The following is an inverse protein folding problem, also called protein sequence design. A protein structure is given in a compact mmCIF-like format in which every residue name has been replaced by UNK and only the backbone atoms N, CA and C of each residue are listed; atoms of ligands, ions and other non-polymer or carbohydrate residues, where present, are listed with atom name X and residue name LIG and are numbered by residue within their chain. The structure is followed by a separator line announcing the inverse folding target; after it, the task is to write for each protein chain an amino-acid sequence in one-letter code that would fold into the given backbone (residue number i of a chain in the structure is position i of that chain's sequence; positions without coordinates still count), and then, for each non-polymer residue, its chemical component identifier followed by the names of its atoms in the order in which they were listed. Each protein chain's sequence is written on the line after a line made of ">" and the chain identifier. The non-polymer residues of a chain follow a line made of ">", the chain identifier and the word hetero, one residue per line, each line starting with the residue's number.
data_IF_197366714649
#
_entry.id   IF_197366714649
#
_cell.length_a   1.000
_cell.length_b   1.000
_cell.length_c   1.000
_cell.angle_alpha   90.00
_cell.angle_beta   90.00
_cell.angle_gamma   90.00
#
_symmetry.space_group_name_H-M   'P 1'
#
loop_
_entity.id
_entity.type
_entity.pdbx_description
1 polymer ?
#
# COMPACT_ATOMS: atom_id res chain seq x y z
N UNK A 1 -23.14 11.29 4.34
CA UNK A 1 -22.39 11.62 5.36
C UNK A 1 -20.95 12.06 4.60
N UNK A 2 -20.26 13.07 5.42
CA UNK A 2 -19.17 13.90 4.52
C UNK A 2 -17.62 12.63 4.69
N UNK A 3 -16.90 12.51 3.96
CA UNK A 3 -15.64 11.90 4.20
C UNK A 3 -14.96 11.67 5.55
N UNK A 4 -15.29 13.19 6.14
CA UNK A 4 -14.60 13.20 7.77
C UNK A 4 -15.29 11.95 8.48
N UNK A 5 -16.79 12.00 8.39
CA UNK A 5 -17.77 10.96 8.89
C UNK A 5 -17.17 9.29 8.83
N UNK A 6 -16.80 9.28 7.58
CA UNK A 6 -16.04 7.86 7.22
C UNK A 6 -14.89 7.64 7.75
N UNK A 7 -14.17 8.08 7.43
CA UNK A 7 -12.53 8.10 8.66
C UNK A 7 -12.81 8.09 9.45
N UNK A 8 -13.57 8.54 10.68
CA UNK A 8 -13.32 7.97 12.15
C UNK A 8 -14.24 6.96 12.15
N UNK A 9 -15.63 6.40 11.55
CA UNK A 9 -15.83 5.39 11.51
C UNK A 9 -14.48 4.12 11.38
N UNK A 10 -14.06 4.52 10.44
CA UNK A 10 -13.09 3.28 10.20
C UNK A 10 -11.56 3.46 11.12
N UNK A 11 -11.34 4.16 11.56
CA UNK A 11 -10.39 4.59 12.63
C UNK A 11 -10.89 3.89 14.44
N UNK A 12 -12.25 4.19 14.48
CA UNK A 12 -13.00 3.74 15.96
C UNK A 12 -12.67 2.10 15.58
N UNK A 13 -13.37 1.58 14.48
CA UNK A 13 -13.26 -0.01 13.38
C UNK A 13 -12.07 -0.63 13.77
N UNK A 14 -11.23 0.19 13.25
CA UNK A 14 -9.54 -0.89 13.22
C UNK A 14 -8.99 -0.40 14.53
N UNK A 15 -9.56 0.34 15.78
CA UNK A 15 -8.39 0.79 17.06
C UNK A 15 -9.21 -0.23 17.68
N UNK A 16 -10.21 -1.14 17.67
CA UNK A 16 -10.29 -2.48 18.45
C UNK A 16 -11.21 -2.18 20.20
N UNK A 17 -11.36 -0.06 19.97
CA UNK A 17 -11.07 -0.14 21.44
C UNK A 17 -9.88 0.76 22.10
N UNK A 18 -8.86 0.40 21.28
CA UNK A 18 -7.85 1.42 21.61
C UNK A 18 -7.41 2.82 21.43
N UNK A 19 -7.72 3.96 22.22
CA UNK A 19 -7.64 5.15 22.17
C UNK A 19 -6.08 5.45 21.39
N UNK A 20 -5.39 4.76 21.77
CA UNK A 20 -3.77 5.48 20.95
C UNK A 20 -3.82 5.15 19.52
N UNK A 21 -4.47 3.49 19.15
CA UNK A 21 -4.24 3.29 18.03
C UNK A 21 -5.33 3.57 16.96
N UNK A 22 -6.87 4.38 17.73
CA UNK A 22 -7.58 4.89 16.96
C UNK A 22 -6.83 6.37 16.55
N UNK A 23 -6.40 7.26 17.38
CA UNK A 23 -5.77 8.54 17.24
C UNK A 23 -4.45 8.43 15.70
N UNK A 24 -4.02 6.93 15.83
CA UNK A 24 -2.72 6.78 15.15
C UNK A 24 -3.60 6.72 13.34
N UNK A 25 -4.70 5.87 13.59
CA UNK A 25 -5.26 5.27 12.19
C UNK A 25 -5.89 6.70 11.75
N UNK A 26 -6.36 7.89 12.53
CA UNK A 26 -7.20 8.91 12.47
C UNK A 26 -6.23 9.45 11.82
N UNK A 27 -4.78 9.98 11.98
CA UNK A 27 -3.55 10.95 11.87
C UNK A 27 -3.47 10.38 10.38
N UNK A 28 -3.19 8.54 10.09
CA UNK A 28 -3.11 7.78 8.77
C UNK A 28 -3.98 7.80 7.82
N UNK A 29 -5.44 7.84 8.15
CA UNK A 29 -6.31 8.10 6.99
C UNK A 29 -5.78 9.64 6.64
N UNK A 30 -5.83 10.73 7.31
CA UNK A 30 -6.15 12.30 7.12
C UNK A 30 -5.22 12.59 5.97
N UNK A 31 -4.09 11.64 6.03
CA UNK A 31 -2.80 11.42 5.22
C UNK A 31 -3.25 11.32 3.91
N UNK A 32 -4.34 10.40 3.66
CA UNK A 32 -4.68 10.13 2.29
C UNK A 32 -5.16 11.43 1.71
N UNK A 33 -4.63 11.12 -0.02
CA UNK A 33 -5.54 12.14 -0.77
C UNK A 33 -7.00 12.01 -0.65
N UNK A 34 -7.72 13.36 -1.52
CA UNK A 34 -9.22 13.55 -1.46
C UNK A 34 -9.65 12.09 -2.69
N UNK A 35 -9.79 10.98 -2.49
CA UNK A 35 -9.90 9.70 -3.31
C UNK A 35 -12.10 9.99 -3.43
N UNK A 36 -12.24 9.58 -4.11
CA UNK A 36 -13.47 8.97 -4.60
C UNK A 36 -14.50 7.82 -3.39
N UNK A 37 -15.31 8.05 -2.98
CA UNK A 37 -16.03 7.03 -1.87
C UNK A 37 -15.71 6.28 -1.51
N UNK A 38 -15.87 5.40 -2.93
CA UNK A 38 -15.94 4.19 -3.02
C UNK A 38 -14.66 3.35 -3.08
N UNK A 39 -13.38 4.12 -3.52
CA UNK A 39 -12.24 3.83 -3.78
C UNK A 39 -11.68 4.27 -2.29
N UNK A 40 -12.04 4.91 -1.15
CA UNK A 40 -11.64 5.11 -0.21
C UNK A 40 -12.05 4.10 1.06
N UNK A 41 -13.40 3.64 0.77
CA UNK A 41 -13.71 2.29 1.40
C UNK A 41 -13.05 1.47 1.20
N UNK A 42 -12.43 0.74 -0.08
CA UNK A 42 -11.91 -0.15 -0.71
C UNK A 42 -10.81 -0.19 -0.04
N UNK A 43 -9.79 0.54 -0.20
CA UNK A 43 -8.62 0.93 0.49
C UNK A 43 -8.41 0.75 1.67
N UNK A 44 -9.14 1.42 2.74
CA UNK A 44 -9.18 1.66 3.92
C UNK A 44 -9.85 -0.09 4.75
N UNK A 45 -10.58 -0.73 4.05
CA UNK A 45 -10.82 -1.55 4.67
C UNK A 45 -9.50 -2.77 4.46
N UNK A 46 -8.80 -3.02 3.63
CA UNK A 46 -7.76 -3.95 3.44
C UNK A 46 -6.39 -3.30 4.19
N UNK A 47 -6.31 -1.95 3.74
CA UNK A 47 -5.28 -1.83 4.75
C UNK A 47 -4.55 -2.17 5.97
N UNK A 48 -3.12 -3.06 6.35
CA UNK A 48 -3.15 -3.51 6.80
C UNK A 48 -2.76 -2.83 8.58
N UNK A 49 -2.19 -1.89 8.64
CA UNK A 49 -1.85 -0.71 10.14
C UNK A 49 -1.47 0.80 9.30
N UNK A 50 -1.67 1.62 10.33
CA UNK A 50 -1.33 3.01 9.90
C UNK A 50 -0.06 3.26 9.45
N UNK A 51 0.87 1.78 9.40
CA UNK A 51 1.91 2.36 8.93
C UNK A 51 2.07 2.15 7.30
N UNK A 52 1.11 1.48 7.13
CA UNK A 52 1.09 0.92 5.69
C UNK A 52 0.27 1.90 5.11
N UNK A 53 -0.81 2.74 5.69
CA UNK A 53 -1.29 3.57 5.29
C UNK A 53 -1.02 5.21 5.15
N UNK A 54 -0.02 5.66 5.81
CA UNK A 54 1.20 6.54 5.85
C UNK A 54 1.97 6.02 4.53
N UNK A 55 2.15 5.26 4.17
CA UNK A 55 3.38 4.48 3.34
C UNK A 55 2.62 4.97 1.94
N UNK A 56 1.67 4.42 1.96
CA UNK A 56 0.46 4.72 0.57
C UNK A 56 0.62 6.23 0.52
N UNK A 57 0.11 7.02 1.51
CA UNK A 57 0.14 8.08 1.51
C UNK A 57 1.09 8.83 1.25
N UNK A 58 2.20 8.67 1.44
CA UNK A 58 3.46 9.48 0.87
C UNK A 58 4.16 8.91 -0.27
N UNK A 59 3.56 7.62 -1.25
CA UNK A 59 3.61 7.19 -2.42
C UNK A 59 3.25 8.10 -3.02
N UNK A 60 1.56 8.13 -2.87
CA UNK A 60 1.02 9.01 -3.93
C UNK A 60 1.33 10.46 -4.03
N UNK A 61 2.03 10.87 -2.66
CA UNK A 61 2.04 12.58 -2.66
C UNK A 61 3.56 12.53 -3.72
N UNK A 62 4.09 11.20 -3.85
CA UNK A 62 4.66 11.95 -5.23
C UNK A 62 4.26 11.58 -7.00
N UNK A 63 3.44 11.39 -7.06
CA UNK A 63 2.64 11.17 -8.25
C UNK A 63 2.49 12.56 -8.77
N UNK A 64 2.22 12.57 -10.12
CA UNK A 64 2.05 14.06 -10.91
C UNK A 64 0.15 13.98 -10.45
N UNK A 65 -0.35 12.69 -10.67
CA UNK A 65 -1.62 12.57 -9.83
C UNK A 65 -2.33 11.24 -9.09
N UNK A 66 -2.41 11.75 -8.36
CA UNK A 66 -2.43 10.59 -6.87
C UNK A 66 -3.94 9.76 -7.45
N UNK A 67 -5.09 10.29 -7.98
CA UNK A 67 -6.08 9.81 -8.20
C UNK A 67 -5.63 9.00 -9.37
N UNK A 68 -5.33 9.23 -10.51
CA UNK A 68 -5.33 8.37 -11.60
C UNK A 68 -4.23 6.76 -11.36
N UNK A 69 -3.13 7.27 -10.51
CA UNK A 69 -1.78 6.62 -9.90
C UNK A 69 -2.77 5.39 -8.71
N UNK A 70 -3.52 5.85 -7.96
CA UNK A 70 -4.40 4.77 -7.14
C UNK A 70 -5.42 3.96 -7.46
N UNK A 71 -5.80 4.46 -8.65
CA UNK A 71 -7.07 3.76 -9.81
C UNK A 71 -6.23 2.46 -10.26
N UNK A 72 -4.95 3.39 -11.27
CA UNK A 72 -3.80 2.25 -11.82
C UNK A 72 -3.88 1.17 -10.99
N UNK A 73 -3.08 1.86 -9.85
CA UNK A 73 -2.33 0.65 -8.54
C UNK A 73 -3.68 -0.32 -7.94
N UNK A 74 -4.91 0.43 -8.09
CA UNK A 74 -5.84 -1.33 -7.92
C UNK A 74 -6.53 -1.74 -9.35
N UNK A 75 -6.77 -1.19 -10.17
CA UNK A 75 -6.84 -1.92 -11.63
C UNK A 75 -5.54 -2.84 -11.63
N UNK A 76 -4.45 -2.75 -11.72
CA UNK A 76 -3.20 -4.08 -11.48
C UNK A 76 -3.59 -5.09 -10.39
N UNK A 77 -4.12 -4.57 -9.00
CA UNK A 77 -4.46 -5.31 -8.57
C UNK A 77 -5.49 -6.52 -8.95
N UNK A 78 -6.83 -5.87 -9.67
CA UNK A 78 -8.14 -6.42 -9.79
C UNK A 78 -7.35 -7.64 -11.19
N UNK A 79 -6.69 -7.27 -11.68
CA UNK A 79 -5.41 -7.96 -13.10
C UNK A 79 -4.71 -9.04 -12.30
N UNK A 80 -4.37 -8.84 -10.83
CA UNK A 80 -3.54 -9.47 -10.15
C UNK A 80 -4.06 -11.08 -9.90
N UNK A 81 -3.34 -12.18 -9.75
CA UNK A 81 -3.64 -13.62 -9.10
C UNK A 81 -4.02 -13.30 -7.29
N UNK A 82 -3.83 -12.51 -6.51
CA UNK A 82 -3.29 -12.03 -5.70
C UNK A 82 -4.58 -11.12 -5.17
N UNK A 83 -4.78 -11.32 -3.86
CA UNK A 83 -5.98 -10.26 -2.94
C UNK A 83 -5.14 -8.72 -2.78
N UNK A 84 -5.98 -7.68 -2.76
CA UNK A 84 -6.05 -6.43 -2.76
C UNK A 84 -5.11 -6.25 -1.05
N UNK A 85 -5.30 -7.30 -0.04
CA UNK A 85 -4.77 -7.22 1.33
C UNK A 85 -3.04 -8.19 0.77
N UNK A 86 -3.20 -8.85 0.49
CA UNK A 86 -1.57 -9.20 0.09
C UNK A 86 -0.70 -8.28 -0.94
N UNK A 87 -1.66 -7.75 -1.96
CA UNK A 87 -0.82 -6.53 -2.24
C UNK A 87 -0.06 -5.33 -1.36
N UNK A 88 -0.89 -4.75 -0.50
CA UNK A 88 -1.26 -4.31 0.02
C UNK A 88 0.02 -4.65 1.49
N UNK A 89 0.07 -5.24 1.85
CA UNK A 89 0.81 -6.35 2.97
C UNK A 89 2.53 -6.11 1.57
N UNK A 90 2.13 -6.94 0.92
CA UNK A 90 3.35 -6.55 0.18
C UNK A 90 4.29 -5.60 -0.05
N UNK A 91 3.10 -4.28 -0.60
CA UNK A 91 3.45 -2.90 -0.94
C UNK A 91 4.36 -2.30 0.28
N UNK A 92 3.61 -2.71 2.08
CA UNK A 92 4.25 -2.52 3.27
C UNK A 92 5.70 -3.10 3.12
N UNK A 93 6.12 -3.62 2.64
CA UNK A 93 7.28 -4.72 2.77
C UNK A 93 8.56 -4.31 1.92
N UNK A 94 7.86 -3.22 0.54
CA UNK A 94 8.83 -2.84 -0.04
C UNK A 94 8.91 -1.57 0.49
N UNK A 95 8.07 -0.88 1.32
CA UNK A 95 8.23 0.67 1.43
C UNK A 95 8.71 0.46 2.72
N UNK A 96 8.76 -0.50 3.86
CA UNK A 96 9.62 -0.53 4.70
C UNK A 96 11.07 -0.84 4.37
N UNK A 97 11.80 -1.33 3.46
CA UNK A 97 13.02 -1.93 3.00
C UNK A 97 13.29 -0.71 2.45
N UNK A 98 12.62 0.60 1.98
CA UNK A 98 13.47 1.39 1.31
C UNK A 98 13.16 2.55 2.55
N UNK A 99 12.85 2.51 3.53
CA UNK A 99 12.94 3.33 4.38
C UNK A 99 14.06 3.91 4.84
N UNK A 100 14.57 5.13 4.96
CA UNK A 100 15.54 5.33 5.16
C UNK A 100 16.89 5.62 4.20
N UNK A 101 16.67 4.56 3.17
CA UNK A 101 17.64 4.94 1.89
C UNK A 101 17.42 5.92 1.17
N UNK A 102 17.95 6.67 0.52
CA UNK A 102 18.09 7.62 -0.53
C UNK A 102 16.87 7.48 -1.95
N UNK A 103 16.34 6.61 -2.27
CA UNK A 103 15.69 6.14 -2.50
C UNK A 103 13.96 6.90 -2.54
N UNK A 104 13.28 7.63 -3.61
CA UNK A 104 12.08 8.00 -3.39
C UNK A 104 11.43 7.24 -4.21
N UNK A 105 10.54 6.20 -4.59
CA UNK A 105 9.59 5.72 -5.86
C UNK A 105 8.51 6.34 -5.25
N UNK A 106 7.97 6.39 -7.07
CA UNK A 106 6.63 6.83 -6.95
C UNK A 106 5.51 5.42 -6.89
N UNK A 107 4.34 5.88 -6.60
CA UNK A 107 3.40 4.77 -6.29
C UNK A 107 3.67 3.30 -7.28
N UNK A 108 3.58 4.00 -8.53
CA UNK A 108 3.93 3.29 -10.11
C UNK A 108 5.08 2.72 -10.33
N UNK A 109 6.09 3.34 -9.62
CA UNK A 109 7.54 2.42 -10.02
C UNK A 109 7.32 1.21 -8.62
N UNK A 110 6.85 1.57 -7.04
CA UNK A 110 6.57 0.57 -6.40
C UNK A 110 5.58 -0.64 -6.83
N UNK A 111 4.71 -0.48 -7.88
CA UNK A 111 3.37 -0.93 -8.10
C UNK A 111 4.02 -1.90 -9.57
N UNK A 112 5.63 -1.76 -10.43
CA UNK A 112 6.08 -2.11 -11.42
C UNK A 112 7.35 -3.34 -10.49
N UNK A 113 7.77 -2.84 -9.33
CA UNK A 113 8.47 -3.86 -8.90
C UNK A 113 7.51 -4.89 -8.30
N UNK A 114 6.49 -4.46 -7.42
CA UNK A 114 5.39 -5.58 -6.88
C UNK A 114 5.02 -6.51 -8.37
N UNK A 115 4.43 -6.40 -9.45
CA UNK A 115 4.56 -7.09 -10.62
C UNK A 115 5.50 -8.03 -10.76
N UNK A 116 6.57 -7.56 -10.80
CA UNK A 116 7.66 -8.41 -11.11
C UNK A 116 8.09 -9.70 -10.28
N UNK A 117 7.72 -9.50 -8.74
CA UNK A 117 7.44 -10.62 -8.03
C UNK A 117 6.69 -11.45 -7.97
N UNK A 118 5.42 -10.66 -8.78
CA UNK A 118 4.39 -11.56 -8.79
C UNK A 118 4.70 -12.74 -10.27
N UNK A 119 5.16 -12.11 -11.34
CA UNK A 119 5.60 -13.04 -12.25
C UNK A 119 6.89 -14.16 -12.08
N UNK A 120 7.75 -13.85 -10.82
CA UNK A 120 8.79 -14.46 -10.49
C UNK A 120 8.35 -15.81 -9.84
N UNK A 121 6.62 -15.53 -8.72
CA UNK A 121 5.55 -16.39 -8.29
C UNK A 121 5.34 -17.46 -9.47
N UNK A 122 4.63 -16.67 -10.53
CA UNK A 122 4.09 -17.60 -11.62
C UNK A 122 5.11 -18.09 -12.41
N UNK A 123 6.18 -17.69 -12.29
CA UNK A 123 7.34 -18.98 -12.88
C UNK A 123 7.93 -19.78 -12.78
N UNK A 124 7.11 -19.68 -11.55
CA UNK A 124 7.28 -21.56 -10.45
C UNK A 124 8.29 -21.55 -9.26
N UNK A 125 8.16 -19.89 -8.98
CA UNK A 125 9.13 -20.02 -7.55
C UNK A 125 8.44 -20.27 -6.42
N UNK A 126 9.09 -20.76 -5.64
CA UNK A 126 8.38 -21.21 -4.26
C UNK A 126 8.23 -20.39 -3.03
N UNK A 127 7.44 -19.24 -3.10
CA UNK A 127 7.19 -18.79 -2.10
C UNK A 127 6.04 -18.74 -1.47
N UNK A 128 5.83 -18.95 0.04
CA UNK A 128 4.55 -18.55 0.61
C UNK A 128 3.25 -18.13 0.58
N UNK A 129 3.79 -16.87 0.52
CA UNK A 129 3.11 -15.77 -0.12
C UNK A 129 3.42 -14.46 -0.61
N UNK A 130 3.01 -14.04 -1.25
CA UNK A 130 3.34 -12.11 -1.88
C UNK A 130 4.17 -11.56 -1.09
N UNK A 131 4.09 -11.31 0.19
CA UNK A 131 5.03 -10.62 0.92
C UNK A 131 6.18 -10.66 1.12
N UNK A 132 6.05 -12.07 1.30
CA UNK A 132 7.33 -12.74 1.11
C UNK A 132 8.27 -13.31 -0.08
N UNK A 133 7.59 -13.00 -1.01
CA UNK A 133 8.53 -13.41 -2.20
C UNK A 133 9.26 -11.63 -2.42
N UNK A 134 8.35 -10.76 -2.39
CA UNK A 134 8.85 -9.33 -2.14
C UNK A 134 10.16 -9.05 -1.15
N UNK A 135 10.14 -9.09 0.23
CA UNK A 135 11.29 -9.33 0.97
C UNK A 135 12.32 -10.08 -0.08
N UNK A 136 11.90 -11.69 -0.24
CA UNK A 136 13.29 -12.20 -1.04
C UNK A 136 13.98 -11.85 -2.02
N UNK A 137 13.15 -11.11 -3.04
CA UNK A 137 13.64 -10.37 -3.94
C UNK A 137 14.49 -9.33 -3.76
N UNK A 138 14.01 -8.15 -2.62
CA UNK A 138 14.72 -6.94 -2.25
C UNK A 138 16.03 -7.57 -1.18
N UNK A 139 15.66 -8.68 -0.66
CA UNK A 139 16.96 -8.93 -0.18
C UNK A 139 18.02 -10.13 -0.90
N UNK A 140 17.58 -10.28 -1.79
CA UNK A 140 18.21 -11.04 -3.52
C UNK A 140 19.12 -9.88 -4.33
N UNK A 141 17.98 -9.12 -4.97
CA UNK A 141 18.36 -8.15 -5.99
C UNK A 141 18.24 -6.49 -5.61
N UNK A 142 17.61 -6.23 -4.34
CA UNK A 142 17.49 -4.41 -4.43
C UNK A 142 16.34 -4.01 -4.74
N UNK A 143 16.50 -2.66 -4.56
CA UNK A 143 15.78 -2.19 -5.42
C UNK A 143 16.82 -0.85 -6.28
N UNK A 144 16.69 -1.25 -7.39
CA UNK A 144 17.45 -0.24 -8.56
C UNK A 144 16.98 1.14 -9.64
N UNK A 145 15.61 1.38 -8.92
CA UNK A 145 14.67 2.50 -9.44
C UNK A 145 15.04 3.55 -9.33
N UNK A 146 14.60 4.45 -10.31
CA UNK A 146 14.96 5.98 -10.06
C UNK A 146 14.76 6.50 -8.79
N UNK A 147 15.89 7.46 -8.30
CA UNK A 147 16.27 8.27 -7.54
C UNK A 147 16.06 9.48 -6.95
#
# INVERSE_FOLDING_TARGET
>A
MNPSDLIEKFALKKAHGAESLRISWLQALAALPDLPRGVLERVVVALPSPGATRQLALFLSREPDEAAALEGFLSDIDESGESLNDWLAAFEVFADHLRGTAHRPSLTDAAGYLHCCEEAIDSGSRYETFPMAVQTMLETYGYEGNS
#
